data_IF_400519913303
#
_entry.id   IF_400519913303
#
_cell.length_a   1.000
_cell.length_b   1.000
_cell.length_c   1.000
_cell.angle_alpha   90.00
_cell.angle_beta   90.00
_cell.angle_gamma   90.00
#
_symmetry.space_group_name_H-M   'P 1'
#
loop_
_entity.id
_entity.type
_entity.pdbx_description
1 polymer ?
#
# COMPACT_ATOMS: atom_id res chain seq x y z
N UNK A 1 -17.11 11.70 -12.65
CA UNK A 1 -16.34 11.35 -12.01
C UNK A 1 -15.65 10.19 -11.60
N UNK A 2 -15.08 9.87 -11.52
CA UNK A 2 -14.03 8.74 -11.48
C UNK A 2 -13.95 8.69 -9.70
N UNK A 3 -14.13 7.38 -9.50
CA UNK A 3 -13.98 6.73 -8.22
C UNK A 3 -12.52 6.90 -7.50
N UNK A 4 -11.80 7.23 -6.48
CA UNK A 4 -10.73 6.68 -5.88
C UNK A 4 -10.39 5.87 -5.95
N UNK A 5 -9.48 4.73 -6.12
CA UNK A 5 -9.47 3.03 -6.20
C UNK A 5 -8.20 3.24 -5.37
N UNK A 6 -8.25 2.55 -4.05
CA UNK A 6 -7.33 2.20 -3.00
C UNK A 6 -7.21 1.07 -3.60
N UNK A 7 -5.44 0.83 -3.46
CA UNK A 7 -4.32 0.03 -3.37
C UNK A 7 -3.24 -0.36 -2.73
N UNK A 8 -3.43 -1.68 -1.98
CA UNK A 8 -2.42 -2.10 -1.43
C UNK A 8 -1.44 -2.76 -1.79
N UNK A 9 0.01 -2.31 -1.90
CA UNK A 9 1.53 -3.11 -2.28
C UNK A 9 2.05 -3.45 -1.26
N UNK A 10 1.81 -5.15 -1.81
CA UNK A 10 2.82 -4.96 -0.39
C UNK A 10 4.55 -5.36 -0.82
N UNK A 11 5.47 -5.16 0.17
CA UNK A 11 6.83 -5.12 -0.39
C UNK A 11 7.49 -4.20 -1.20
N UNK A 12 6.53 -3.01 -0.88
CA UNK A 12 6.74 -2.06 -1.90
C UNK A 12 7.70 -0.79 -1.80
N UNK A 13 8.56 -0.73 -0.91
CA UNK A 13 9.98 -0.16 -0.35
C UNK A 13 10.97 -0.58 -1.24
N UNK A 14 11.04 -1.27 -2.25
CA UNK A 14 11.76 -1.72 -3.22
C UNK A 14 11.57 -2.76 -4.37
N UNK A 15 12.36 -2.84 -5.08
CA UNK A 15 12.63 -3.81 -6.59
C UNK A 15 11.06 -3.37 -7.43
N UNK A 16 10.54 -5.01 -7.48
CA UNK A 16 9.41 -4.80 -8.18
C UNK A 16 8.04 -4.23 -7.74
N UNK A 17 7.61 -4.11 -6.19
CA UNK A 17 6.99 -3.63 -5.31
C UNK A 17 7.02 -2.31 -5.48
N UNK A 18 8.23 -1.37 -5.45
CA UNK A 18 8.51 -0.12 -5.57
C UNK A 18 8.07 0.42 -6.69
N UNK A 19 8.58 -0.33 -8.08
CA UNK A 19 8.32 -0.09 -9.24
C UNK A 19 6.43 -0.28 -9.87
N UNK A 20 6.32 -1.07 -9.28
CA UNK A 20 4.56 -1.02 -9.02
C UNK A 20 3.91 0.07 -8.64
N UNK A 21 4.33 0.56 -7.28
CA UNK A 21 3.70 1.83 -6.61
C UNK A 21 4.21 3.12 -7.94
N UNK A 22 5.02 3.18 -8.60
CA UNK A 22 5.34 3.97 -9.16
C UNK A 22 4.64 4.51 -10.40
N UNK A 23 4.17 3.02 -10.83
CA UNK A 23 3.03 3.10 -11.83
C UNK A 23 2.44 3.52 -11.80
N UNK A 24 1.20 3.07 -10.50
CA UNK A 24 0.16 3.86 -9.88
C UNK A 24 0.29 5.27 -9.87
N UNK A 25 1.28 5.53 -9.51
CA UNK A 25 1.29 7.39 -9.00
C UNK A 25 1.62 7.64 -10.40
N UNK A 26 1.84 7.29 -11.71
CA UNK A 26 2.52 7.60 -12.57
C UNK A 26 0.95 7.64 -13.58
N UNK A 27 0.10 6.82 -13.21
CA UNK A 27 -1.76 6.49 -14.07
C UNK A 27 -2.18 8.17 -13.82
N UNK A 28 -2.78 8.25 -14.97
CA UNK A 28 -3.81 8.90 -15.09
C UNK A 28 -5.30 8.92 -14.41
N UNK A 29 -5.05 7.54 -14.23
CA UNK A 29 -6.26 7.57 -13.25
C UNK A 29 -6.28 7.69 -11.79
N UNK A 30 -7.36 7.62 -10.99
CA UNK A 30 -7.58 8.32 -9.99
C UNK A 30 -6.94 7.19 -8.87
N UNK A 31 -5.87 6.90 -8.11
CA UNK A 31 -5.20 5.91 -7.08
C UNK A 31 -4.91 6.40 -5.85
N UNK A 32 -5.33 6.15 -4.69
CA UNK A 32 -4.20 6.18 -3.24
C UNK A 32 -3.48 4.96 -3.32
N UNK A 33 -2.54 4.75 -3.20
CA UNK A 33 -1.57 3.71 -3.21
C UNK A 33 -0.97 3.74 -1.38
N UNK A 34 -1.35 2.47 -0.90
CA UNK A 34 -0.82 2.16 0.54
C UNK A 34 0.47 1.00 0.09
N UNK A 35 1.71 1.90 0.48
CA UNK A 35 2.94 1.18 0.32
C UNK A 35 3.19 0.49 1.87
N UNK A 36 2.52 -1.10 1.45
CA UNK A 36 3.22 -1.77 3.01
C UNK A 36 4.70 -2.21 2.63
N UNK A 37 5.59 -2.43 3.94
CA UNK A 37 6.28 -2.40 3.93
C UNK A 37 6.66 -3.02 5.78
N UNK A 38 7.74 -4.13 6.07
CA UNK A 38 7.88 -4.22 7.31
C UNK A 38 8.77 -3.29 8.32
N UNK A 39 9.31 -2.37 7.70
CA UNK A 39 9.96 -0.99 8.07
C UNK A 39 9.29 0.26 7.54
N UNK A 40 8.64 0.71 8.26
CA UNK A 40 8.24 2.29 8.31
C UNK A 40 9.00 3.07 7.83
N UNK A 41 10.31 3.31 8.61
CA UNK A 41 11.16 3.96 7.68
C UNK A 41 11.14 3.75 6.92
N UNK A 42 11.69 2.67 6.12
CA UNK A 42 11.63 2.14 4.77
C UNK A 42 10.58 2.54 3.62
N UNK A 43 9.50 2.56 4.11
CA UNK A 43 8.31 2.63 3.49
C UNK A 43 8.59 4.36 3.58
N UNK A 44 8.51 5.45 4.26
CA UNK A 44 9.00 6.45 4.65
C UNK A 44 9.80 7.26 3.35
N UNK A 45 11.06 6.43 3.22
CA UNK A 45 12.07 6.91 2.91
C UNK A 45 11.82 6.46 0.75
N UNK A 46 10.97 5.50 0.62
CA UNK A 46 10.28 5.22 -0.61
C UNK A 46 9.76 6.11 -1.07
N UNK A 47 8.70 6.62 -0.30
CA UNK A 47 7.85 7.55 -0.27
C UNK A 47 8.66 8.82 -0.81
N UNK A 48 9.28 9.42 -0.15
CA UNK A 48 10.39 10.62 -0.45
C UNK A 48 10.95 10.20 -1.91
N UNK A 49 11.83 9.17 -2.31
CA UNK A 49 12.08 8.96 -3.29
C UNK A 49 10.72 9.36 -4.39
N UNK A 50 9.65 8.28 -4.74
CA UNK A 50 8.48 8.62 -5.38
C UNK A 50 8.34 10.14 -5.66
N UNK A 51 8.16 11.06 -4.60
CA UNK A 51 7.84 12.25 -4.26
C UNK A 51 8.61 12.82 -5.85
N UNK A 52 10.33 12.65 -5.39
CA UNK A 52 10.90 13.16 -6.38
C UNK A 52 10.74 12.24 -7.50
N UNK A 53 10.79 11.34 -8.00
CA UNK A 53 10.84 10.73 -8.86
C UNK A 53 9.25 11.35 -10.09
N UNK A 54 8.31 11.11 -9.07
CA UNK A 54 6.74 11.47 -9.97
C UNK A 54 6.16 13.10 -9.35
N UNK A 55 6.72 14.15 -9.23
CA UNK A 55 6.79 15.27 -9.06
C UNK A 55 5.27 15.96 -9.62
N UNK A 56 5.06 15.45 -10.58
CA UNK A 56 3.52 15.62 -11.24
C UNK A 56 2.49 14.81 -11.25
N UNK A 57 2.75 13.86 -10.57
CA UNK A 57 1.41 13.04 -10.18
C UNK A 57 0.35 13.33 -9.19
N UNK A 58 -1.01 13.17 -9.32
CA UNK A 58 -1.87 13.67 -9.09
C UNK A 58 -2.59 12.59 -7.98
N UNK A 59 -2.07 11.64 -8.12
CA UNK A 59 -2.48 10.29 -7.07
C UNK A 59 -1.72 10.63 -6.29
N UNK A 60 -1.95 9.87 -4.89
CA UNK A 60 -1.32 9.90 -3.59
C UNK A 60 -0.93 8.49 -2.75
N UNK A 61 0.06 8.31 -2.00
CA UNK A 61 1.10 7.24 -1.46
C UNK A 61 0.92 7.62 0.37
N UNK A 62 0.83 6.59 1.00
CA UNK A 62 0.34 6.63 2.27
C UNK A 62 1.06 5.35 2.31
N UNK A 63 2.15 5.41 3.59
CA UNK A 63 2.88 4.53 4.09
C UNK A 63 2.18 3.28 5.06
N UNK A 64 2.23 2.15 4.86
CA UNK A 64 1.46 1.19 6.13
C UNK A 64 2.87 0.19 6.56
N UNK A 65 3.03 -0.02 7.52
CA UNK A 65 4.07 -0.81 7.88
C UNK A 65 2.95 -1.98 8.42
N UNK A 66 3.47 -2.87 7.65
CA UNK A 66 3.01 -4.87 8.01
C UNK A 66 4.02 -5.55 7.63
N UNK A 67 4.55 -6.04 8.66
CA UNK A 67 4.63 -7.16 8.89
C UNK A 67 3.96 -8.83 8.71
N UNK A 68 4.32 -9.58 7.21
CA UNK A 68 3.69 -11.01 7.06
C UNK A 68 3.65 -11.93 7.80
N UNK A 69 4.71 -11.39 8.77
CA UNK A 69 5.28 -13.40 9.27
C UNK A 69 4.71 -12.72 11.06
N UNK A 70 3.92 -11.72 11.35
CA UNK A 70 3.73 -11.34 12.42
C UNK A 70 1.98 -10.64 12.44
N UNK A 71 1.05 -11.58 13.07
CA UNK A 71 -0.27 -11.72 12.95
C UNK A 71 -0.61 -10.12 14.12
N UNK A 72 0.00 -9.96 14.75
CA UNK A 72 -0.02 -8.47 15.54
C UNK A 72 0.01 -7.08 15.00
N UNK A 73 1.14 -7.50 13.62
CA UNK A 73 1.37 -6.34 13.13
C UNK A 73 0.16 -6.09 11.57
N UNK A 74 0.02 -7.44 11.21
CA UNK A 74 -0.77 -7.86 10.18
C UNK A 74 -2.20 -6.89 10.62
N UNK A 75 -2.97 -7.37 12.21
CA UNK A 75 -3.78 -6.99 12.73
C UNK A 75 -3.74 -4.99 12.85
N UNK A 76 -2.66 -4.98 13.36
CA UNK A 76 -2.69 -3.15 13.23
C UNK A 76 -2.52 -2.10 11.80
N UNK A 77 -1.93 -3.31 11.11
CA UNK A 77 -2.09 -2.50 9.25
C UNK A 77 -3.60 -2.50 9.09
N UNK A 78 -4.08 -3.62 9.53
CA UNK A 78 -5.75 -3.69 9.02
C UNK A 78 -6.42 -2.63 9.47
N UNK A 79 -6.29 -2.06 10.70
CA UNK A 79 -7.22 -1.08 11.76
C UNK A 79 -6.69 0.57 11.17
N UNK A 80 -5.10 0.16 10.86
CA UNK A 80 -4.62 1.55 10.38
C UNK A 80 -5.84 2.10 8.86
N UNK A 81 -5.90 0.76 8.56
CA UNK A 81 -6.47 1.29 6.66
C UNK A 81 -7.88 0.81 7.34
N UNK A 82 -8.37 0.55 8.38
CA UNK A 82 -10.12 0.70 8.25
C UNK A 82 -10.56 2.16 8.91
N UNK A 83 -9.24 2.74 9.11
CA UNK A 83 -9.29 4.10 9.99
C UNK A 83 -9.47 5.22 8.84
N UNK A 84 -8.83 5.31 7.84
CA UNK A 84 -8.71 5.66 7.05
C UNK A 84 -7.26 5.00 5.96
N UNK A 85 -7.95 4.73 4.68
CA UNK A 85 -9.08 5.54 3.89
C UNK A 85 -10.27 4.36 4.37
N UNK A 86 -10.76 3.33 4.76
CA UNK A 86 -11.43 2.76 5.13
C UNK A 86 -11.74 1.62 4.79
N UNK A 87 -11.03 1.27 3.40
CA UNK A 87 -11.24 0.41 2.27
C UNK A 87 -10.25 -0.10 1.66
N UNK A 88 -9.99 -1.50 0.73
CA UNK A 88 -9.09 -1.47 -0.08
C UNK A 88 -9.61 -2.53 -1.14
N UNK A 89 -9.55 -1.74 -2.21
CA UNK A 89 -10.18 -2.32 -3.74
C UNK A 89 -9.39 -3.01 -4.60
N UNK A 90 -7.80 -3.23 -4.40
CA UNK A 90 -7.06 -4.48 -4.75
C UNK A 90 -5.75 -4.57 -4.27
N UNK A 91 -5.55 -5.51 -4.00
CA UNK A 91 -4.05 -6.17 -3.13
C UNK A 91 -3.31 -6.35 -4.06
N UNK A 92 -1.81 -6.36 -4.15
CA UNK A 92 -0.64 -5.91 -5.51
C UNK A 92 0.31 -7.11 -3.98
N UNK A 93 0.31 -7.93 -4.36
CA UNK A 93 1.47 -9.07 -3.10
C UNK A 93 3.01 -9.27 -3.45
N UNK A 94 3.84 -8.12 -3.30
CA UNK A 94 5.35 -8.66 -3.56
C UNK A 94 5.66 -9.42 -2.58
N UNK A 95 5.25 -10.06 -1.61
CA UNK A 95 6.03 -9.96 -0.39
C UNK A 95 5.08 -11.52 -0.25
N UNK A 96 4.61 -12.37 -0.92
CA UNK A 96 3.88 -13.28 -0.72
C UNK A 96 2.57 -13.31 0.17
N UNK A 97 1.67 -14.19 -0.06
CA UNK A 97 0.46 -14.17 0.33
C UNK A 97 0.37 -14.70 1.50
N UNK A 98 0.29 -13.94 3.18
CA UNK A 98 -0.05 -14.78 4.43
C UNK A 98 -1.93 -14.61 4.43
N UNK A 99 -2.15 -15.82 4.88
CA UNK A 99 -3.15 -16.67 5.30
C UNK A 99 -4.28 -15.07 5.68
N UNK A 100 -3.88 -14.74 6.84
CA UNK A 100 -4.86 -13.68 7.83
C UNK A 100 -4.79 -12.53 7.67
N UNK A 101 -3.45 -12.04 6.47
CA UNK A 101 -3.96 -10.74 5.80
C UNK A 101 -5.11 -10.70 4.68
N UNK A 102 -4.95 -12.20 3.87
CA UNK A 102 -6.26 -12.23 2.97
C UNK A 102 -7.75 -12.11 3.38
N UNK A 103 -7.56 -12.68 4.50
CA UNK A 103 -8.74 -12.82 5.20
C UNK A 103 -9.62 -11.28 5.62
N UNK A 104 -8.75 -10.74 6.96
CA UNK A 104 -8.71 -9.38 6.77
C UNK A 104 -9.55 -8.28 5.71
N UNK A 105 -8.74 -8.46 4.95
CA UNK A 105 -8.84 -7.87 3.31
C UNK A 105 -10.35 -7.83 3.02
N UNK A 106 -10.25 -9.58 2.64
CA UNK A 106 -11.61 -9.79 1.59
C UNK A 106 -12.69 -9.72 2.15
N UNK A 107 -12.65 -10.31 4.08
CA UNK A 107 -14.01 -10.57 4.70
C UNK A 107 -14.51 -10.05 6.08
N UNK A 108 -13.19 -9.03 6.18
CA UNK A 108 -13.84 -8.07 7.00
C UNK A 108 -14.15 -7.01 7.14
N UNK A 109 -15.67 -7.07 6.86
CA UNK A 109 -16.19 -5.76 6.69
C UNK A 109 -17.29 -5.51 7.74
#
# INVERSE_FOLDING_TARGET
MASLKVVLVTGGNNGIGYETVKAFLQSDKAYHVLLGSRSLEKAKLAIETLHKECPESTNTVEAVQVDLTSDESIEKAFEQVKASPGHIDALINNAGMHTSLYHMIFHAN
#
